data_IF_533324741553
#
_entry.id   IF_533324741553
#
_cell.length_a   1.000
_cell.length_b   1.000
_cell.length_c   1.000
_cell.angle_alpha   90.00
_cell.angle_beta   90.00
_cell.angle_gamma   90.00
#
_symmetry.space_group_name_H-M   'P 1'
#
loop_
_entity.id
_entity.type
_entity.pdbx_description
1 polymer ?
#
# COMPACT_ATOMS: atom_id res chain seq x y z
N UNK A 1 27.22 4.27 -9.60
CA UNK A 1 26.49 4.65 -8.64
C UNK A 1 25.14 5.03 -8.90
N UNK A 2 24.07 4.00 -8.41
CA UNK A 2 22.64 4.34 -8.91
C UNK A 2 22.50 5.47 -8.84
N UNK A 3 22.20 6.57 -9.92
CA UNK A 3 21.70 7.66 -10.64
C UNK A 3 20.29 8.18 -9.26
N UNK A 4 19.37 7.02 -8.93
CA UNK A 4 18.37 7.14 -8.20
C UNK A 4 18.56 7.71 -6.82
N UNK A 5 19.79 7.68 -6.39
CA UNK A 5 20.11 8.34 -4.60
C UNK A 5 20.16 9.65 -4.35
N UNK A 6 20.24 10.32 -5.70
CA UNK A 6 20.22 11.42 -6.01
C UNK A 6 18.94 12.06 -6.47
N UNK A 7 18.03 11.79 -6.49
CA UNK A 7 16.17 11.81 -6.72
C UNK A 7 15.86 12.71 -5.48
N UNK A 8 16.58 11.88 -4.29
CA UNK A 8 15.59 11.89 -2.50
C UNK A 8 15.51 10.86 -2.32
N UNK A 9 14.12 10.86 -1.43
CA UNK A 9 13.66 9.42 -0.64
C UNK A 9 13.05 8.95 -1.61
N UNK A 10 12.77 7.34 -1.94
CA UNK A 10 12.09 7.25 -2.68
C UNK A 10 10.64 6.47 -2.20
N UNK A 11 9.48 6.58 -2.66
CA UNK A 11 8.48 6.54 -1.75
C UNK A 11 7.79 5.38 -2.52
N UNK A 12 7.22 4.35 -2.14
CA UNK A 12 6.72 3.57 -3.15
C UNK A 12 5.04 2.80 -2.22
N UNK A 13 4.00 2.62 -2.88
CA UNK A 13 3.02 1.74 -2.33
C UNK A 13 2.82 0.27 -3.12
N UNK A 14 2.99 -0.45 -2.89
CA UNK A 14 2.78 -2.14 -3.53
C UNK A 14 1.57 -2.70 -3.61
N UNK A 15 0.66 -3.58 -4.26
CA UNK A 15 -0.45 -4.25 -4.17
C UNK A 15 -0.16 -5.12 -5.62
N UNK A 16 -1.22 -6.00 -5.12
CA UNK A 16 -1.78 -7.06 -6.37
C UNK A 16 -3.17 -6.70 -6.72
N UNK A 17 -4.04 -6.59 -8.01
CA UNK A 17 -4.49 -6.33 -8.53
C UNK A 17 -5.15 -6.85 -9.59
N UNK A 18 -6.32 -6.89 -10.56
CA UNK A 18 -6.95 -6.92 -11.54
C UNK A 18 -6.14 -6.47 -12.43
N UNK A 19 -5.71 -6.71 -13.68
CA UNK A 19 -4.87 -5.77 -14.77
C UNK A 19 -6.06 -4.77 -15.30
N UNK A 20 -7.08 -5.03 -15.42
CA UNK A 20 -7.87 -3.89 -16.30
C UNK A 20 -8.80 -2.96 -15.39
N UNK A 21 -8.21 -2.87 -14.25
CA UNK A 21 -8.20 -1.44 -13.44
C UNK A 21 -7.21 -0.11 -13.44
N UNK A 22 -5.95 -1.01 -14.09
CA UNK A 22 -4.43 -0.23 -14.21
C UNK A 22 -4.96 1.67 -14.17
N UNK A 23 -6.22 1.70 -15.20
CA UNK A 23 -6.55 3.01 -14.90
C UNK A 23 -6.61 4.20 -14.11
N UNK A 24 -7.73 3.27 -13.82
CA UNK A 24 -8.25 3.70 -12.67
C UNK A 24 -7.48 4.04 -11.11
N UNK A 25 -7.01 3.19 -10.96
CA UNK A 25 -5.81 3.12 -9.68
C UNK A 25 -5.04 4.60 -9.88
N UNK A 26 -4.25 4.73 -10.95
CA UNK A 26 -3.58 5.55 -11.59
C UNK A 26 -4.55 7.14 -11.59
N UNK A 27 -5.84 6.97 -12.37
CA UNK A 27 -6.36 8.25 -12.65
C UNK A 27 -6.65 8.57 -10.70
N UNK A 28 -7.30 7.86 -10.16
CA UNK A 28 -7.76 8.29 -8.45
C UNK A 28 -6.43 8.52 -7.78
N UNK A 29 -5.43 8.07 -7.84
CA UNK A 29 -4.01 8.20 -7.40
C UNK A 29 -3.49 10.01 -7.59
N UNK A 30 -3.70 9.81 -8.91
CA UNK A 30 -3.25 11.52 -9.56
C UNK A 30 -4.01 12.60 -9.25
N UNK A 31 -5.36 12.27 -8.70
CA UNK A 31 -6.23 13.22 -8.61
C UNK A 31 -6.55 14.10 -6.94
N UNK A 32 -5.50 12.25 -6.41
CA UNK A 32 -5.18 12.63 -4.96
C UNK A 32 -4.08 13.55 -4.69
N UNK A 33 -3.08 13.47 -5.06
CA UNK A 33 -1.73 13.62 -5.34
C UNK A 33 -2.10 15.19 -5.89
N UNK A 34 -2.63 15.22 -6.73
CA UNK A 34 -2.66 16.93 -7.02
C UNK A 34 -3.33 17.73 -6.51
N UNK A 35 -4.18 17.07 -5.54
CA UNK A 35 -5.13 17.49 -4.54
C UNK A 35 -4.97 17.95 -3.22
N UNK A 36 -3.51 17.04 -2.97
CA UNK A 36 -2.53 17.46 -1.86
C UNK A 36 -1.82 18.19 -2.30
N UNK A 37 -1.84 18.87 -3.42
CA UNK A 37 -0.70 19.87 -3.84
C UNK A 37 1.37 19.42 -4.21
N UNK A 38 1.39 17.97 -3.93
CA UNK A 38 2.50 17.54 -4.26
C UNK A 38 2.55 17.33 -5.90
N UNK A 39 4.01 18.05 -5.90
CA UNK A 39 4.33 18.69 -6.88
C UNK A 39 5.27 17.42 -8.09
N UNK A 40 5.87 16.84 -7.41
CA UNK A 40 6.99 15.35 -7.67
C UNK A 40 6.26 14.69 -8.90
N UNK A 41 6.55 13.54 -9.27
CA UNK A 41 6.00 12.89 -10.85
C UNK A 41 5.54 11.80 -9.95
N UNK A 42 4.35 11.47 -9.81
CA UNK A 42 3.78 10.54 -9.39
C UNK A 42 3.55 9.25 -11.03
N UNK A 43 4.58 7.93 -10.71
CA UNK A 43 4.38 6.53 -10.98
C UNK A 43 3.80 5.52 -11.12
N UNK A 44 3.06 5.02 -11.76
CA UNK A 44 2.81 3.69 -11.58
C UNK A 44 3.34 2.51 -12.37
N UNK A 45 3.73 1.62 -11.88
CA UNK A 45 4.15 0.74 -12.36
C UNK A 45 3.57 -0.81 -12.27
N UNK A 46 2.91 -1.54 -13.14
CA UNK A 46 2.33 -2.88 -13.61
C UNK A 46 2.86 -3.93 -14.05
N UNK A 47 3.31 -4.85 -13.51
CA UNK A 47 3.81 -6.13 -13.99
C UNK A 47 2.87 -7.23 -14.06
N UNK A 48 1.88 -7.75 -14.95
CA UNK A 48 1.75 -9.14 -14.79
C UNK A 48 2.17 -10.32 -14.55
N UNK A 49 1.73 -11.08 -14.00
CA UNK A 49 2.52 -12.45 -13.20
C UNK A 49 2.15 -13.69 -13.97
N UNK A 50 2.92 -14.35 -14.38
CA UNK A 50 2.93 -15.61 -15.50
C UNK A 50 2.29 -16.55 -14.38
N UNK A 51 2.26 -17.62 -14.54
CA UNK A 51 1.14 -17.69 -15.66
C UNK A 51 -0.56 -17.30 -15.55
N UNK A 52 -0.63 -16.40 -14.68
CA UNK A 52 -1.94 -15.45 -14.67
C UNK A 52 -2.11 -14.64 -15.05
N UNK A 53 -1.91 -14.11 -16.50
CA UNK A 53 -1.41 -13.17 -17.47
C UNK A 53 -3.15 -12.76 -17.23
N UNK A 54 -3.12 -11.35 -16.94
CA UNK A 54 -4.22 -10.42 -16.68
C UNK A 54 -5.32 -10.65 -15.84
N UNK A 55 -5.23 -11.85 -14.77
CA UNK A 55 -5.89 -12.05 -13.83
C UNK A 55 -4.90 -11.66 -12.46
N UNK A 56 -3.94 -11.79 -11.97
CA UNK A 56 -2.90 -10.68 -11.43
C UNK A 56 -2.05 -10.38 -11.90
N UNK A 57 -1.76 -9.20 -11.42
CA UNK A 57 -0.80 -8.01 -11.88
C UNK A 57 -0.28 -7.26 -10.37
N UNK A 58 1.07 -7.15 -10.73
CA UNK A 58 1.80 -6.87 -9.39
C UNK A 58 1.79 -5.04 -9.99
N UNK A 59 1.41 -4.27 -8.86
CA UNK A 59 1.29 -2.84 -8.70
C UNK A 59 1.90 -2.10 -8.02
N UNK A 60 2.77 -1.03 -8.62
CA UNK A 60 3.54 -0.05 -7.75
C UNK A 60 3.06 1.41 -7.58
N UNK A 61 2.93 2.04 -6.74
CA UNK A 61 3.09 3.31 -7.45
C UNK A 61 4.38 3.88 -6.61
N UNK A 62 5.18 4.71 -7.63
CA UNK A 62 6.33 5.07 -6.95
C UNK A 62 6.55 6.63 -7.33
N UNK A 63 7.43 7.33 -6.20
CA UNK A 63 7.78 9.02 -6.55
C UNK A 63 9.37 9.16 -5.96
N UNK A 64 9.84 10.10 -5.89
CA UNK A 64 10.92 10.36 -5.14
C UNK A 64 10.36 11.83 -4.65
N UNK A 65 10.99 12.02 -3.46
CA UNK A 65 10.27 13.05 -2.82
C UNK A 65 11.34 13.68 -1.24
N UNK A 66 11.50 15.12 -0.99
CA UNK A 66 12.29 15.34 0.21
C UNK A 66 12.01 15.08 1.61
N UNK A 67 12.56 14.04 2.15
CA UNK A 67 11.98 13.78 3.18
C UNK A 67 12.92 14.58 4.66
N UNK A 68 13.32 15.92 4.10
CA UNK A 68 14.12 16.74 5.50
C UNK A 68 12.65 17.56 5.39
N UNK A 69 12.09 18.16 4.34
CA UNK A 69 10.65 18.65 4.24
C UNK A 69 9.50 18.01 4.89
N UNK A 70 9.11 18.41 6.53
CA UNK A 70 8.17 17.73 6.86
C UNK A 70 6.80 17.99 6.50
N UNK A 71 6.55 19.07 5.62
CA UNK A 71 5.20 19.61 4.95
C UNK A 71 5.05 18.66 3.58
N UNK A 72 5.66 18.17 2.86
CA UNK A 72 6.23 17.11 1.95
C UNK A 72 5.78 16.22 2.96
N UNK A 73 6.19 15.65 3.78
CA UNK A 73 6.56 14.04 4.67
C UNK A 73 5.12 13.95 4.94
N UNK A 74 4.55 15.01 5.59
CA UNK A 74 2.97 14.75 5.77
C UNK A 74 2.31 14.90 4.61
N UNK A 75 2.23 15.26 3.35
CA UNK A 75 1.50 15.62 2.22
C UNK A 75 1.86 13.90 1.78
N UNK A 76 2.52 13.14 1.59
CA UNK A 76 3.12 11.86 1.00
C UNK A 76 2.69 10.95 2.04
N UNK A 77 2.29 11.35 3.57
CA UNK A 77 1.87 10.16 4.86
C UNK A 77 0.06 10.23 4.11
N UNK A 78 -0.41 11.53 4.28
CA UNK A 78 -1.57 11.78 4.14
C UNK A 78 -2.04 10.98 2.72
N UNK A 79 -1.33 11.14 1.54
CA UNK A 79 -1.64 10.52 0.23
C UNK A 79 -1.90 9.04 0.26
N UNK A 80 -0.90 8.09 1.17
CA UNK A 80 -0.54 6.79 1.31
C UNK A 80 -2.01 6.36 2.41
N UNK A 81 -2.26 6.80 3.15
CA UNK A 81 -3.65 6.88 4.05
C UNK A 81 -4.94 6.98 3.47
N UNK A 82 -4.84 7.73 2.57
CA UNK A 82 -6.29 7.52 1.30
C UNK A 82 -6.34 6.78 0.70
N UNK A 83 -4.96 6.34 -0.03
CA UNK A 83 -4.87 5.51 -1.02
C UNK A 83 -4.88 3.91 -0.13
N UNK A 84 -4.64 3.36 0.93
CA UNK A 84 -4.85 2.08 1.22
C UNK A 84 -6.34 1.77 1.39
N UNK A 85 -7.22 3.10 1.71
CA UNK A 85 -8.81 2.82 1.67
C UNK A 85 -9.24 2.65 0.21
N UNK A 86 -9.16 3.44 -0.94
CA UNK A 86 -9.21 3.68 -2.03
C UNK A 86 -8.64 2.56 -2.90
N UNK A 87 -7.92 2.34 -2.61
CA UNK A 87 -6.97 0.55 -3.49
C UNK A 87 -8.50 -0.38 -2.73
N UNK A 88 -8.59 -0.55 -1.84
CA UNK A 88 -9.51 -1.93 -1.48
C UNK A 88 -10.62 -1.46 -1.91
N UNK A 89 -10.99 -0.25 -1.92
CA UNK A 89 -12.90 -0.08 -2.56
C UNK A 89 -12.53 -0.47 -3.96
N UNK A 90 -11.35 -0.18 -5.15
CA UNK A 90 -10.94 -0.52 -6.11
C UNK A 90 -11.22 -1.76 -6.62
N UNK A 91 -11.13 -2.82 -5.45
CA UNK A 91 -11.48 -4.44 -6.01
C UNK A 91 -9.65 -4.38 -5.62
N UNK A 92 -8.25 -4.83 -5.23
CA UNK A 92 -7.58 -5.25 -4.93
C UNK A 92 -7.46 -6.45 -4.33
N UNK A 93 -6.48 -7.73 -4.92
CA UNK A 93 -6.72 -8.77 -4.10
C UNK A 93 -5.71 -8.38 -2.88
N UNK A 94 -4.55 -8.17 -2.70
CA UNK A 94 -3.81 -7.69 -1.33
C UNK A 94 -2.46 -7.08 -1.44
N UNK A 95 -2.24 -7.01 -0.74
CA UNK A 95 -1.10 -5.84 -0.01
C UNK A 95 0.54 -6.85 -0.53
N UNK A 96 1.29 -5.93 -1.12
CA UNK A 96 3.04 -6.83 -1.50
C UNK A 96 3.39 -6.41 -0.55
N UNK A 97 3.46 -5.72 0.29
CA UNK A 97 3.96 -5.24 1.60
C UNK A 97 3.34 -4.48 2.73
N UNK A 98 2.61 -5.23 3.46
CA UNK A 98 1.46 -3.93 3.87
C UNK A 98 2.25 -3.87 5.43
N UNK A 99 2.07 -2.14 5.45
CA UNK A 99 2.79 -1.67 6.75
C UNK A 99 1.73 -1.93 7.54
N UNK A 100 1.72 -1.20 9.41
CA UNK A 100 0.78 -1.43 9.85
C UNK A 100 -0.40 -0.38 9.37
N UNK A 101 -0.40 0.67 8.82
CA UNK A 101 -1.54 1.35 8.78
C UNK A 101 -2.21 0.67 7.60
N UNK A 102 -1.61 -0.40 6.72
CA UNK A 102 -2.22 -0.88 5.77
C UNK A 102 -3.27 -2.05 6.19
N UNK A 103 -2.75 -2.33 7.84
CA UNK A 103 -3.41 -3.50 7.67
C UNK A 103 -4.53 -2.96 9.26
N UNK A 104 -4.54 -2.05 9.91
CA UNK A 104 -5.19 -1.16 10.36
C UNK A 104 -6.31 -0.86 9.52
N UNK A 105 -6.35 -0.54 7.97
CA UNK A 105 -7.60 -0.29 7.22
C UNK A 105 -8.03 -1.48 6.87
N UNK A 106 -7.29 -2.78 6.12
CA UNK A 106 -7.41 -3.51 5.81
C UNK A 106 -8.34 -4.88 6.58
N UNK A 107 -7.97 -5.01 7.89
CA UNK A 107 -8.44 -5.89 8.93
C UNK A 107 -10.10 -5.54 9.36
N UNK A 108 -10.90 -4.58 9.58
CA UNK A 108 -12.20 -4.16 9.49
C UNK A 108 -13.02 -4.57 8.39
N UNK A 109 -12.16 -4.38 7.27
CA UNK A 109 -12.78 -4.47 5.88
C UNK A 109 -12.49 -5.80 4.90
N UNK A 110 -11.74 -6.36 6.09
CA UNK A 110 -11.85 -8.56 5.53
C UNK A 110 -13.33 -8.70 5.71
N UNK A 111 -13.57 -10.02 4.94
CA UNK A 111 -14.87 -10.45 4.77
C UNK A 111 -14.75 -12.02 4.86
N UNK A 112 -14.96 -12.71 5.40
CA UNK A 112 -15.53 -13.91 5.99
C UNK A 112 -14.16 -14.18 6.97
N UNK A 113 -13.36 -15.55 7.06
CA UNK A 113 -13.13 -15.77 8.35
C UNK A 113 -10.97 -16.04 8.72
N UNK A 114 -10.80 -15.14 7.62
CA UNK A 114 -9.51 -15.59 7.83
C UNK A 114 -8.54 -14.68 8.72
N UNK A 115 -9.44 -13.20 8.59
CA UNK A 115 -8.70 -12.04 9.88
C UNK A 115 -8.62 -13.24 11.15
N UNK A 116 -9.71 -13.75 11.68
CA UNK A 116 -10.30 -14.30 12.59
C UNK A 116 -9.33 -15.65 12.78
N UNK A 117 -9.50 -16.36 12.20
CA UNK A 117 -8.10 -17.56 12.05
C UNK A 117 -6.72 -17.03 12.15
N UNK A 118 -6.49 -16.43 11.30
CA UNK A 118 -4.78 -15.51 11.67
C UNK A 118 -5.11 -14.97 13.28
N UNK A 119 -5.67 -14.51 13.97
CA UNK A 119 -5.75 -14.44 15.05
C UNK A 119 -5.38 -15.42 16.05
N UNK A 120 -6.58 -16.51 15.86
CA UNK A 120 -6.62 -17.77 16.17
C UNK A 120 -5.02 -18.26 17.10
N UNK A 121 -4.33 -18.52 15.51
CA UNK A 121 -3.33 -18.99 15.03
C UNK A 121 -2.15 -18.28 15.61
N UNK A 122 -2.16 -16.83 15.81
CA UNK A 122 -1.03 -15.72 16.62
C UNK A 122 -1.39 -16.10 17.77
N UNK A 123 -2.59 -16.26 18.26
CA UNK A 123 -2.89 -16.44 20.27
C UNK A 123 -2.50 -17.92 20.66
N UNK A 124 -2.47 -18.81 19.51
CA UNK A 124 -1.91 -20.25 19.54
C UNK A 124 -0.68 -20.01 19.70
N UNK A 125 0.13 -19.57 19.27
CA UNK A 125 1.90 -19.24 19.00
C UNK A 125 2.46 -18.79 19.76
N UNK A 126 1.93 -17.13 20.10
CA UNK A 126 2.27 -16.39 20.98
C UNK A 126 1.15 -15.98 21.86
N UNK A 127 0.69 -16.56 22.91
CA UNK A 127 -0.23 -16.53 23.35
C UNK A 127 0.05 -14.88 24.96
N UNK A 128 1.47 -14.55 24.91
CA UNK A 128 2.05 -13.35 25.64
C UNK A 128 2.41 -12.74 24.72
N UNK A 129 1.67 -12.21 23.31
CA UNK A 129 2.12 -10.93 22.23
C UNK A 129 3.03 -10.41 22.01
N UNK A 130 4.16 -11.41 22.65
CA UNK A 130 5.71 -10.68 22.80
C UNK A 130 6.17 -10.35 21.32
N UNK A 131 6.24 -11.51 20.44
CA UNK A 131 6.32 -11.60 18.98
C UNK A 131 5.88 -10.55 18.04
N UNK A 132 6.59 -9.31 18.02
CA UNK A 132 5.85 -7.98 17.47
C UNK A 132 4.53 -7.94 17.23
N UNK A 133 3.83 -7.16 18.57
CA UNK A 133 2.93 -6.69 18.84
C UNK A 133 2.64 -5.46 18.11
N UNK A 134 1.45 -5.24 17.56
CA UNK A 134 0.97 -3.70 16.72
C UNK A 134 1.50 -4.32 14.90
N UNK A 135 1.83 -5.51 14.70
CA UNK A 135 1.99 -5.24 13.56
C UNK A 135 1.09 -5.67 12.53
N UNK A 136 -0.09 -6.83 13.03
CA UNK A 136 -0.70 -6.60 11.67
C UNK A 136 -2.70 -6.91 12.18
N UNK A 137 -2.28 -6.91 13.75
CA UNK A 137 -3.68 -6.52 14.24
C UNK A 137 -3.26 -5.47 16.00
N UNK A 138 -4.09 -4.52 15.69
CA UNK A 138 -3.74 -3.09 16.76
C UNK A 138 -3.95 -3.69 17.75
N UNK A 139 -3.37 -3.22 19.28
CA UNK A 139 -3.66 -3.13 19.65
C UNK A 139 -4.65 -3.16 20.89
#
# INVERSE_FOLDING_TARGET
>A
IFRWFRLGNYYALAWWGPLDRFDKYFFEALKIWKGLGITEELSIVGIPAYPYVGQLTYYEFDSFWDSTDERNTEKIKKFTEIMYQKLIDLGIYCWFRPYPGVFESTIPRLKGCMGELWWKIKKLLDPNNIMNPGKVFPE
#
